data_IF_469441213776
#
_entry.id   IF_469441213776
#
_cell.length_a   1.000
_cell.length_b   1.000
_cell.length_c   1.000
_cell.angle_alpha   90.00
_cell.angle_beta   90.00
_cell.angle_gamma   90.00
#
_symmetry.space_group_name_H-M   'P 1'
#
loop_
_entity.id
_entity.type
_entity.pdbx_description
1 polymer ?
#
# COMPACT_ATOMS: atom_id res chain seq x y z
N UNK A 1 15.98 -6.76 12.00
CA UNK A 1 15.52 -7.47 11.09
C UNK A 1 14.55 -7.00 10.63
N UNK A 2 14.27 -6.35 9.36
CA UNK A 2 12.62 -5.83 9.42
C UNK A 2 11.46 -7.00 9.50
N UNK A 3 10.55 -6.33 10.53
CA UNK A 3 9.14 -6.91 10.54
C UNK A 3 9.14 -7.77 8.94
N UNK A 4 9.27 -7.42 8.23
CA UNK A 4 8.91 -7.94 6.47
C UNK A 4 9.30 -9.29 6.61
N UNK A 5 9.91 -9.81 7.31
CA UNK A 5 10.68 -11.46 6.97
C UNK A 5 10.80 -12.48 8.52
N UNK A 6 10.31 -12.12 9.27
CA UNK A 6 9.92 -12.51 10.49
C UNK A 6 8.74 -14.29 9.84
N UNK A 7 8.73 -15.00 10.36
CA UNK A 7 7.75 -16.26 9.77
C UNK A 7 7.04 -15.76 10.95
N UNK A 8 5.97 -16.40 10.71
CA UNK A 8 5.10 -15.87 11.78
C UNK A 8 4.40 -17.46 12.18
N UNK A 9 4.01 -17.83 13.81
CA UNK A 9 3.50 -19.01 14.28
C UNK A 9 1.75 -18.80 14.34
N UNK A 10 1.46 -19.20 14.20
CA UNK A 10 -0.59 -19.12 14.69
C UNK A 10 -1.05 -20.74 15.25
N UNK A 11 -1.84 -20.08 16.23
CA UNK A 11 -2.20 -21.85 16.98
C UNK A 11 -2.98 -22.05 16.32
N UNK A 12 -3.10 -23.51 15.99
CA UNK A 12 -4.49 -24.45 15.42
C UNK A 12 -5.57 -24.61 16.32
N UNK A 13 -6.40 -24.00 15.51
CA UNK A 13 -7.84 -23.52 16.82
C UNK A 13 -8.78 -22.93 15.50
N UNK A 14 -8.66 -22.44 14.78
CA UNK A 14 -9.45 -22.15 13.78
C UNK A 14 -9.19 -22.48 12.11
N UNK A 15 -9.27 -23.57 11.22
CA UNK A 15 -8.86 -23.56 10.11
C UNK A 15 -9.42 -22.51 9.12
N UNK A 16 -10.92 -21.95 9.71
CA UNK A 16 -11.14 -21.15 8.56
C UNK A 16 -10.26 -20.05 8.57
N UNK A 17 -9.14 -19.12 9.69
CA UNK A 17 -9.13 -18.10 9.22
C UNK A 17 -7.94 -18.13 8.71
N UNK A 18 -6.67 -19.11 8.19
CA UNK A 18 -5.48 -19.18 7.52
C UNK A 18 -6.45 -19.54 6.39
N UNK A 19 -7.43 -20.59 6.25
CA UNK A 19 -8.27 -20.97 4.64
C UNK A 19 -8.94 -19.07 4.48
N UNK A 20 -9.55 -19.07 4.90
CA UNK A 20 -10.34 -17.33 4.30
C UNK A 20 -8.70 -16.30 4.23
N UNK A 21 -7.88 -16.20 4.73
CA UNK A 21 -6.84 -15.45 4.80
C UNK A 21 -6.22 -15.91 3.16
N UNK A 22 -5.67 -17.28 3.01
CA UNK A 22 -5.01 -17.96 1.91
C UNK A 22 -6.31 -17.43 0.30
N UNK A 23 -7.33 -17.73 0.44
CA UNK A 23 -8.11 -17.34 -0.56
C UNK A 23 -8.35 -16.01 -0.90
N UNK A 24 -7.85 -15.03 0.08
CA UNK A 24 -8.48 -13.55 0.02
C UNK A 24 -7.24 -13.54 -0.78
N UNK A 25 -5.56 -13.95 -0.29
CA UNK A 25 -4.72 -13.33 -0.95
C UNK A 25 -5.00 -13.96 -2.41
N UNK A 26 -5.78 -15.42 -2.52
CA UNK A 26 -4.99 -15.72 -4.19
C UNK A 26 -6.67 -14.93 -5.14
N UNK A 27 -7.32 -14.39 -4.22
CA UNK A 27 -8.20 -13.58 -5.45
C UNK A 27 -7.68 -12.15 -5.10
N UNK A 28 -6.56 -11.76 -4.71
CA UNK A 28 -5.61 -10.88 -5.08
C UNK A 28 -4.71 -10.47 -5.58
N UNK A 29 -4.20 -12.00 -6.71
CA UNK A 29 -3.13 -12.54 -7.30
C UNK A 29 -1.97 -12.51 -6.88
N UNK A 30 -2.16 -12.81 -5.43
CA UNK A 30 -0.84 -13.74 -4.68
C UNK A 30 -0.80 -14.85 -4.96
N UNK A 31 0.85 -15.68 -4.99
CA UNK A 31 0.91 -16.77 -5.33
C UNK A 31 1.04 -17.46 -3.74
N UNK A 32 0.30 -18.51 -3.58
CA UNK A 32 0.47 -18.95 -1.91
C UNK A 32 0.44 -20.70 -2.58
N UNK A 33 1.90 -20.99 -1.27
CA UNK A 33 1.51 -22.53 -1.75
C UNK A 33 1.23 -22.79 -0.06
N UNK A 34 0.30 -24.22 0.10
CA UNK A 34 0.38 -24.18 0.97
C UNK A 34 0.76 -26.43 1.33
N UNK A 35 1.48 -26.29 2.26
CA UNK A 35 2.17 -27.89 2.40
C UNK A 35 2.20 -28.46 3.76
N UNK A 36 1.85 -29.72 3.87
CA UNK A 36 1.84 -30.23 5.42
C UNK A 36 3.11 -30.28 6.15
N UNK A 37 4.64 -30.98 4.99
CA UNK A 37 5.89 -30.77 5.71
C UNK A 37 7.13 -31.09 4.57
N UNK A 38 6.51 -31.58 3.36
CA UNK A 38 7.30 -31.41 2.36
C UNK A 38 7.36 -30.65 1.66
N UNK A 39 8.26 -29.72 1.10
CA UNK A 39 8.65 -28.71 -0.07
C UNK A 39 9.50 -29.52 -0.90
N UNK A 40 8.79 -29.76 -2.27
CA UNK A 40 9.81 -29.98 -3.05
C UNK A 40 9.85 -28.63 -4.15
N UNK A 41 11.16 -28.90 -4.89
CA UNK A 41 11.70 -27.97 -5.23
C UNK A 41 10.56 -26.51 -6.35
N UNK A 42 9.31 -27.23 -6.67
CA UNK A 42 8.43 -26.69 -7.11
C UNK A 42 7.61 -25.46 -6.67
N UNK A 43 8.19 -24.88 -4.81
CA UNK A 43 8.07 -24.07 -3.46
C UNK A 43 8.81 -22.63 -4.53
N UNK A 44 9.53 -21.93 -5.63
CA UNK A 44 10.22 -21.63 -5.47
C UNK A 44 10.01 -19.74 -5.87
N UNK A 45 8.80 -19.68 -6.50
CA UNK A 45 7.93 -18.82 -6.96
C UNK A 45 6.63 -18.33 -5.69
N UNK A 46 6.59 -18.88 -4.93
CA UNK A 46 5.83 -18.28 -4.16
C UNK A 46 5.61 -16.53 -3.16
N UNK A 47 4.88 -16.02 -3.38
CA UNK A 47 5.12 -15.04 -2.63
C UNK A 47 4.58 -14.96 -0.85
N UNK A 48 3.84 -16.38 -0.82
CA UNK A 48 3.71 -16.68 0.68
C UNK A 48 3.61 -18.61 0.84
N UNK A 49 4.66 -19.12 1.70
CA UNK A 49 4.26 -20.39 2.32
C UNK A 49 3.41 -20.56 3.26
N UNK A 50 2.50 -21.33 3.34
CA UNK A 50 1.39 -21.75 4.40
C UNK A 50 2.16 -23.38 4.72
N UNK A 51 2.51 -23.03 6.30
CA UNK A 51 3.23 -24.36 6.74
C UNK A 51 2.32 -24.99 7.94
N UNK A 52 1.00 -26.25 7.23
CA UNK A 52 0.79 -26.51 8.63
C UNK A 52 0.93 -27.96 9.23
N UNK A 53 1.73 -27.37 10.42
CA UNK A 53 2.79 -28.73 11.39
C UNK A 53 1.00 -29.56 12.01
N UNK A 54 1.54 -31.32 11.32
CA UNK A 54 0.98 -31.84 12.47
C UNK A 54 0.85 -31.69 13.93
N UNK A 55 -0.78 -31.76 14.48
CA UNK A 55 -0.33 -31.98 16.44
C UNK A 55 0.96 -32.66 16.33
N UNK A 56 1.09 -32.46 17.62
CA UNK A 56 2.62 -32.84 18.22
C UNK A 56 3.84 -32.53 17.79
N UNK A 57 3.77 -32.08 16.50
CA UNK A 57 5.16 -31.70 15.93
C UNK A 57 5.90 -30.65 16.64
N UNK A 58 6.77 -30.89 17.38
CA UNK A 58 8.13 -30.35 18.13
C UNK A 58 8.84 -29.43 17.19
N UNK A 59 9.18 -30.21 16.02
CA UNK A 59 9.90 -29.53 15.06
C UNK A 59 9.96 -30.01 13.69
N UNK A 60 10.09 -28.96 12.36
CA UNK A 60 10.28 -29.11 11.18
C UNK A 60 11.53 -30.00 11.17
N UNK A 61 11.34 -31.03 10.24
CA UNK A 61 12.27 -32.15 9.50
C UNK A 61 13.84 -30.71 9.09
N UNK A 62 14.87 -31.40 9.38
CA UNK A 62 16.32 -30.84 8.73
C UNK A 62 15.78 -30.69 7.16
N UNK A 63 15.34 -31.00 6.29
CA UNK A 63 15.19 -30.43 4.90
C UNK A 63 13.77 -29.54 4.72
N UNK A 64 13.13 -29.89 5.74
CA UNK A 64 11.81 -28.78 5.77
C UNK A 64 12.50 -27.37 6.03
N UNK A 65 13.19 -27.54 7.71
CA UNK A 65 13.36 -26.13 8.28
C UNK A 65 14.86 -25.72 7.29
N UNK A 66 15.52 -25.93 6.29
CA UNK A 66 16.34 -25.96 5.49
C UNK A 66 15.54 -25.35 3.89
N UNK A 67 14.90 -25.93 3.37
CA UNK A 67 13.76 -25.33 2.57
C UNK A 67 13.24 -23.89 2.73
N UNK A 68 12.92 -24.00 4.05
CA UNK A 68 11.92 -22.86 4.91
C UNK A 68 13.52 -21.84 4.70
N UNK A 69 14.21 -21.75 5.38
CA UNK A 69 15.51 -20.73 5.68
C UNK A 69 15.71 -20.25 3.83
N UNK A 70 16.09 -21.47 3.16
CA UNK A 70 16.31 -20.81 2.13
C UNK A 70 15.16 -20.36 0.75
N UNK A 71 13.73 -20.22 0.83
CA UNK A 71 12.67 -19.69 0.74
C UNK A 71 12.65 -18.04 1.34
N UNK A 72 13.02 -18.19 2.64
CA UNK A 72 12.82 -16.84 3.44
C UNK A 72 14.28 -15.68 3.01
N UNK A 73 14.81 -16.22 2.72
CA UNK A 73 16.28 -15.53 2.30
C UNK A 73 16.02 -15.25 0.64
N UNK A 74 14.89 -15.77 -0.22
CA UNK A 74 14.54 -14.69 -1.06
C UNK A 74 13.47 -13.86 -0.67
N UNK A 75 12.70 -13.64 0.09
CA UNK A 75 12.15 -12.61 0.46
C UNK A 75 10.76 -13.31 0.60
N UNK A 76 10.25 -14.72 0.42
CA UNK A 76 9.44 -15.56 0.73
C UNK A 76 8.43 -15.38 1.68
N UNK A 77 7.41 -14.96 2.22
CA UNK A 77 6.59 -14.70 3.43
C UNK A 77 6.77 -16.08 4.14
N UNK A 78 6.47 -16.65 4.72
CA UNK A 78 6.25 -17.73 5.73
C UNK A 78 5.14 -17.61 7.36
N UNK A 79 3.67 -18.54 7.01
CA UNK A 79 2.65 -18.74 8.43
C UNK A 79 2.95 -19.91 8.65
N UNK A 80 3.28 -20.32 9.67
CA UNK A 80 3.43 -21.72 10.70
C UNK A 80 2.37 -21.98 11.12
N UNK A 81 1.23 -23.19 10.97
CA UNK A 81 0.26 -23.48 12.12
C UNK A 81 1.09 -24.64 12.59
N UNK A 82 0.99 -24.59 14.02
CA UNK A 82 1.93 -24.94 14.91
C UNK A 82 1.43 -24.83 16.58
N UNK A 83 1.61 -25.64 17.33
CA UNK A 83 1.25 -25.83 18.63
C UNK A 83 2.13 -24.71 19.31
N UNK A 84 2.06 -23.81 20.31
CA UNK A 84 2.78 -23.19 21.03
C UNK A 84 3.66 -23.00 22.05
N UNK A 85 3.49 -24.15 22.40
CA UNK A 85 4.29 -25.15 23.67
C UNK A 85 5.30 -25.38 22.71
N UNK A 86 5.55 -25.64 21.65
CA UNK A 86 6.95 -25.93 20.82
C UNK A 86 7.61 -24.80 20.40
N UNK A 87 6.83 -23.55 20.41
CA UNK A 87 7.92 -22.25 19.86
C UNK A 87 8.86 -22.14 19.75
N UNK A 88 9.47 -22.39 20.97
CA UNK A 88 11.41 -22.62 20.55
C UNK A 88 12.29 -23.79 20.45
N UNK A 89 11.53 -24.88 20.11
CA UNK A 89 12.09 -25.83 19.06
C UNK A 89 11.66 -25.20 17.51
N UNK A 90 10.36 -25.13 17.31
CA UNK A 90 10.62 -23.90 16.37
C UNK A 90 11.50 -22.98 15.42
N UNK A 91 11.44 -21.97 16.52
CA UNK A 91 12.52 -21.12 16.72
C UNK A 91 13.87 -21.32 16.22
N UNK A 92 14.49 -22.52 17.37
CA UNK A 92 15.69 -22.87 17.11
C UNK A 92 15.63 -23.55 15.71
N UNK A 93 15.03 -24.62 14.82
CA UNK A 93 15.38 -24.96 13.63
C UNK A 93 14.92 -23.83 12.71
N UNK A 94 14.43 -22.79 12.60
CA UNK A 94 14.23 -21.46 11.60
C UNK A 94 15.89 -21.07 11.79
N UNK A 95 16.85 -21.22 12.66
CA UNK A 95 17.58 -19.95 13.16
C UNK A 95 16.88 -18.68 13.08
N UNK A 96 15.98 -18.26 13.38
CA UNK A 96 15.42 -17.30 13.62
C UNK A 96 13.42 -17.01 14.61
N UNK A 97 13.32 -16.25 15.62
CA UNK A 97 12.44 -16.78 16.93
C UNK A 97 11.09 -16.28 15.94
N UNK A 98 10.27 -17.19 15.31
CA UNK A 98 8.89 -16.44 14.79
C UNK A 98 8.11 -15.24 15.40
N UNK A 99 7.75 -14.49 14.73
CA UNK A 99 6.80 -13.84 15.80
C UNK A 99 5.11 -14.86 15.84
N UNK A 100 4.82 -14.24 16.97
CA UNK A 100 3.72 -15.06 17.24
C UNK A 100 2.44 -14.13 17.12
N UNK A 101 1.56 -14.77 16.42
CA UNK A 101 -0.01 -14.20 16.21
C UNK A 101 -1.12 -14.58 16.89
N UNK A 102 -2.15 -13.67 16.85
CA UNK A 102 -2.99 -14.09 17.54
C UNK A 102 -3.97 -14.68 16.57
N UNK A 103 -4.71 -15.28 17.41
CA UNK A 103 -6.04 -16.27 16.09
C UNK A 103 -6.90 -15.22 15.66
N UNK A 104 -6.38 -14.39 15.06
CA UNK A 104 -7.32 -13.03 13.82
C UNK A 104 -7.12 -12.76 12.74
N UNK A 105 -8.14 -12.36 11.99
CA UNK A 105 -7.63 -12.13 10.67
C UNK A 105 -7.11 -11.20 10.58
N UNK A 106 -7.03 -9.76 11.35
CA UNK A 106 -6.76 -8.92 11.60
C UNK A 106 -5.11 -8.76 11.78
N UNK A 107 -4.57 -9.66 12.89
CA UNK A 107 -3.34 -9.79 13.44
C UNK A 107 -2.49 -10.32 12.16
N UNK A 108 -3.06 -11.33 11.06
CA UNK A 108 -2.27 -12.19 10.07
C UNK A 108 -2.47 -10.71 8.87
N UNK A 109 -3.17 -10.07 8.82
CA UNK A 109 -3.37 -8.92 7.71
C UNK A 109 -2.46 -7.81 8.11
N UNK A 110 -2.03 -7.47 9.31
CA UNK A 110 -0.99 -6.32 10.46
C UNK A 110 0.50 -6.89 10.02
N UNK A 111 0.52 -8.43 10.04
CA UNK A 111 1.75 -9.32 9.11
C UNK A 111 2.08 -9.38 8.05
N UNK A 112 1.01 -9.91 7.12
CA UNK A 112 1.13 -9.40 6.12
C UNK A 112 1.38 -7.91 5.13
N UNK A 113 0.72 -6.93 5.97
CA UNK A 113 1.14 -5.91 4.99
C UNK A 113 2.67 -5.25 4.57
N UNK A 114 2.87 -5.79 5.74
CA UNK A 114 4.48 -4.11 5.27
C UNK A 114 5.48 -4.75 3.85
N UNK A 115 5.23 -3.50 2.88
CA UNK A 115 6.09 -3.59 2.01
C UNK A 115 5.62 -4.55 0.95
N UNK A 116 4.35 -5.13 0.93
CA UNK A 116 3.44 -5.65 -0.09
C UNK A 116 2.18 -4.79 -1.05
N UNK A 117 2.07 -2.93 -0.56
CA UNK A 117 0.82 -2.83 -1.04
C UNK A 117 1.34 -2.09 -2.22
N UNK A 118 2.52 -1.64 -2.89
CA UNK A 118 3.11 -1.40 -4.35
C UNK A 118 2.96 -2.21 -5.05
N UNK A 119 3.24 -3.64 -4.41
CA UNK A 119 3.29 -5.07 -5.51
C UNK A 119 1.62 -5.59 -5.81
N UNK A 120 0.84 -4.99 -4.76
CA UNK A 120 -0.45 -5.67 -4.78
C UNK A 120 -1.27 -4.47 -5.81
N UNK A 121 -0.72 -3.42 -6.26
CA UNK A 121 -1.05 -2.56 -7.01
C UNK A 121 -0.62 -2.91 -8.75
N UNK A 122 0.48 -3.22 -8.53
CA UNK A 122 1.03 -3.92 -9.93
C UNK A 122 0.28 -4.84 -10.48
N UNK A 123 0.37 -5.72 -9.24
CA UNK A 123 -0.46 -7.34 -10.02
C UNK A 123 -1.52 -7.48 -10.23
N UNK A 124 -1.80 -6.22 -9.83
CA UNK A 124 -3.50 -6.14 -10.34
C UNK A 124 -3.95 -4.84 -11.09
N UNK A 125 -3.10 -4.60 -11.56
CA UNK A 125 -3.03 -3.24 -12.94
C UNK A 125 -3.18 -4.30 -14.06
N UNK A 126 -4.12 -3.75 -15.00
CA UNK A 126 -4.46 -4.33 -16.20
C UNK A 126 -3.60 -4.54 -17.18
N UNK A 127 -2.85 -5.29 -18.81
CA UNK A 127 -1.76 -5.34 -19.24
C UNK A 127 -2.25 -4.35 -20.60
N UNK A 128 -3.31 -3.07 -20.55
CA UNK A 128 -3.60 -2.35 -21.08
C UNK A 128 -2.32 -1.90 -22.09
N UNK A 129 -2.54 -1.23 -23.27
CA UNK A 129 -1.62 -0.12 -24.35
C UNK A 129 -2.03 1.00 -24.22
N UNK A 130 -0.68 1.71 -23.42
CA UNK A 130 -0.49 2.69 -23.46
C UNK A 130 -0.11 4.01 -24.50
N UNK A 131 -1.64 4.64 -24.23
CA UNK A 131 -1.54 5.59 -25.27
C UNK A 131 -1.04 7.09 -25.62
N UNK A 132 -1.05 7.71 -24.47
CA UNK A 132 0.35 8.48 -24.48
C UNK A 132 0.54 8.43 -22.62
N UNK A 133 1.96 9.14 -22.58
CA UNK A 133 2.61 9.73 -21.51
C UNK A 133 2.93 11.09 -21.17
N UNK A 134 2.65 12.15 -20.27
CA UNK A 134 2.84 13.31 -20.25
C UNK A 134 3.38 13.67 -18.99
N UNK A 135 4.66 14.42 -18.69
CA UNK A 135 5.02 15.03 -18.01
C UNK A 135 4.78 16.09 -17.28
N UNK A 136 4.20 17.11 -16.88
CA UNK A 136 4.10 18.43 -16.58
C UNK A 136 4.65 18.29 -14.91
N UNK A 137 5.02 19.64 -14.78
CA UNK A 137 5.35 19.97 -13.43
C UNK A 137 5.02 19.26 -12.35
N UNK A 138 3.22 19.57 -12.02
CA UNK A 138 2.53 19.02 -10.99
C UNK A 138 2.19 18.32 -11.40
N UNK A 139 1.85 17.03 -12.52
CA UNK A 139 1.53 15.97 -12.68
C UNK A 139 1.82 15.20 -13.86
N UNK A 140 2.16 13.96 -13.56
CA UNK A 140 2.62 12.81 -14.59
C UNK A 140 1.19 12.07 -14.94
N UNK A 141 1.21 12.32 -16.09
CA UNK A 141 -0.16 11.42 -16.83
C UNK A 141 0.13 10.50 -17.58
N UNK A 142 -0.51 9.40 -17.59
CA UNK A 142 -0.55 7.78 -18.09
C UNK A 142 -2.33 7.55 -18.34
N UNK A 143 -1.85 7.48 -20.06
CA UNK A 143 -3.49 7.10 -20.81
C UNK A 143 -3.32 6.33 -21.89
N UNK A 144 -4.77 5.73 -21.54
CA UNK A 144 -4.85 4.18 -22.23
C UNK A 144 -6.33 4.60 -22.75
N UNK A 145 -6.84 3.29 -23.68
CA UNK A 145 -7.94 3.79 -24.52
C UNK A 145 -8.81 3.46 -22.93
N UNK A 146 -8.74 2.57 -22.22
CA UNK A 146 -10.18 2.39 -21.02
C UNK A 146 -9.66 3.51 -19.84
N UNK A 147 -8.91 4.34 -19.86
CA UNK A 147 -8.49 5.22 -18.43
C UNK A 147 -7.03 5.66 -18.68
N UNK A 148 -7.52 6.77 -17.41
CA UNK A 148 -6.13 7.84 -17.58
C UNK A 148 -5.53 8.24 -15.90
N UNK A 149 -4.53 7.72 -15.99
CA UNK A 149 -4.19 8.23 -14.29
C UNK A 149 -3.16 9.09 -14.07
N UNK A 150 -2.67 9.51 -12.92
CA UNK A 150 -2.33 10.86 -12.60
C UNK A 150 -1.26 10.41 -11.53
N UNK A 151 -0.02 11.16 -11.52
CA UNK A 151 0.64 10.89 -9.74
C UNK A 151 1.10 12.43 -9.82
N UNK A 152 1.72 12.86 -8.97
CA UNK A 152 2.41 13.84 -8.65
C UNK A 152 3.86 13.73 -9.21
N UNK A 153 4.28 14.61 -9.86
CA UNK A 153 5.85 14.61 -10.65
C UNK A 153 6.47 15.17 -9.94
N UNK A 154 7.50 14.42 -9.67
CA UNK A 154 8.57 14.92 -8.04
C UNK A 154 9.47 15.79 -8.83
N UNK A 155 9.95 17.04 -8.14
CA UNK A 155 10.48 18.28 -8.33
C UNK A 155 12.28 17.24 -8.68
N UNK A 156 12.98 18.36 -9.55
CA UNK A 156 14.22 17.72 -9.94
C UNK A 156 15.26 17.79 -8.70
N UNK A 157 15.25 18.33 -8.07
CA UNK A 157 16.43 18.56 -6.65
C UNK A 157 15.83 17.35 -5.77
N UNK A 158 14.93 16.20 -6.21
CA UNK A 158 14.41 15.20 -5.48
C UNK A 158 15.77 14.16 -5.36
N UNK A 159 16.46 13.62 -4.36
CA UNK A 159 17.07 12.61 -4.09
C UNK A 159 16.98 11.21 -4.96
N UNK A 160 17.99 10.93 -5.79
CA UNK A 160 17.52 9.83 -6.85
C UNK A 160 17.01 10.25 -8.05
N UNK A 161 16.46 11.42 -7.87
CA UNK A 161 15.61 11.80 -9.53
C UNK A 161 16.91 11.77 -10.46
N UNK A 162 16.72 10.84 -12.07
CA UNK A 162 17.06 10.59 -12.88
C UNK A 162 16.07 10.99 -13.92
N UNK A 163 17.16 11.43 -15.29
CA UNK A 163 16.47 11.32 -16.56
C UNK A 163 15.94 9.38 -16.81
N UNK A 164 15.04 9.41 -18.01
CA UNK A 164 14.92 8.33 -17.68
C UNK A 164 15.11 7.80 -19.19
N UNK A 165 16.14 6.47 -19.18
CA UNK A 165 16.53 5.97 -20.52
C UNK A 165 15.37 4.86 -20.79
N UNK A 166 14.21 5.72 -21.58
CA UNK A 166 13.16 4.67 -21.96
C UNK A 166 13.15 4.11 -23.68
N UNK A 167 14.34 3.67 -23.92
CA UNK A 167 14.92 3.20 -25.50
C UNK A 167 13.96 4.06 -26.39
N UNK A 168 12.97 2.66 -26.77
CA UNK A 168 12.06 3.38 -28.02
C UNK A 168 11.01 4.03 -27.33
N UNK A 169 10.70 4.72 -26.51
CA UNK A 169 9.84 5.77 -25.98
C UNK A 169 8.96 4.89 -25.01
N UNK A 170 7.61 5.20 -24.42
CA UNK A 170 6.95 5.33 -23.40
C UNK A 170 5.09 4.80 -23.70
N UNK A 171 4.91 5.50 -25.40
CA UNK A 171 4.22 4.73 -25.97
C UNK A 171 4.30 3.95 -26.28
N UNK A 172 2.52 2.78 -26.62
CA UNK A 172 2.96 1.11 -26.53
C UNK A 172 3.32 0.57 -26.23
N UNK A 173 3.64 0.60 -25.18
CA UNK A 173 4.43 -0.37 -24.19
C UNK A 173 3.16 -0.79 -23.37
N UNK A 174 3.09 -1.97 -22.63
CA UNK A 174 2.00 -2.77 -21.84
C UNK A 174 1.70 -1.86 -20.45
N UNK A 175 0.56 -1.59 -20.02
CA UNK A 175 0.65 -0.72 -18.63
C UNK A 175 1.02 -1.29 -17.51
N UNK A 176 0.51 -2.78 -17.27
CA UNK A 176 1.41 -3.49 -15.99
C UNK A 176 3.03 -3.70 -16.38
N UNK A 177 3.65 -3.16 -17.18
CA UNK A 177 5.11 -2.93 -17.42
C UNK A 177 5.74 -1.57 -17.25
N UNK A 178 4.70 -0.52 -17.27
CA UNK A 178 4.92 0.37 -16.80
C UNK A 178 4.33 0.80 -15.06
N UNK A 179 3.53 0.47 -14.78
CA UNK A 179 3.53 0.14 -13.12
C UNK A 179 4.67 -0.64 -12.28
N UNK A 180 5.00 -1.39 -12.91
CA UNK A 180 6.38 -2.35 -12.33
C UNK A 180 7.39 -0.97 -11.83
N UNK A 181 7.57 0.37 -12.69
CA UNK A 181 8.43 1.03 -12.42
C UNK A 181 7.85 1.74 -10.83
N UNK A 182 6.93 1.95 -10.08
CA UNK A 182 6.56 2.14 -9.24
C UNK A 182 7.57 1.50 -8.51
N UNK A 183 7.99 0.05 -8.64
CA UNK A 183 9.14 -0.43 -7.49
C UNK A 183 11.07 0.61 -7.66
N UNK A 184 10.69 1.25 -8.52
CA UNK A 184 12.18 2.08 -8.65
C UNK A 184 11.99 2.72 -8.01
N UNK A 185 13.75 3.16 -7.67
CA UNK A 185 14.29 4.45 -6.57
C UNK A 185 14.44 5.28 -7.33
N UNK A 186 13.97 5.48 -8.84
CA UNK A 186 14.02 6.65 -9.65
C UNK A 186 12.79 7.54 -9.21
N UNK A 187 12.45 8.18 -8.57
CA UNK A 187 10.93 9.15 -8.27
C UNK A 187 10.48 9.40 -9.58
N UNK A 188 11.23 10.03 -10.45
CA UNK A 188 10.37 10.15 -11.89
C UNK A 188 9.48 9.08 -12.39
N UNK A 189 10.70 7.98 -12.34
CA UNK A 189 10.22 6.63 -13.03
C UNK A 189 8.87 5.94 -12.07
N UNK A 190 8.94 6.22 -10.45
CA UNK A 190 8.19 5.57 -9.31
C UNK A 190 7.01 6.61 -9.86
N UNK A 191 6.74 7.54 -10.28
CA UNK A 191 5.97 8.68 -10.55
C UNK A 191 4.67 8.28 -11.96
N UNK A 192 5.88 7.40 -13.31
CA UNK A 192 5.55 6.97 -14.14
C UNK A 192 4.47 5.80 -13.91
N UNK A 193 5.00 5.11 -13.02
CA UNK A 193 4.60 3.82 -12.35
C UNK A 193 3.52 3.41 -12.08
N UNK A 194 3.33 4.60 -10.76
CA UNK A 194 1.88 5.36 -9.86
C UNK A 194 1.16 5.48 -10.63
N UNK A 195 1.04 6.73 -11.97
CA UNK A 195 0.53 7.04 -12.81
C UNK A 195 -0.40 5.83 -14.02
N UNK A 196 0.57 5.02 -14.49
CA UNK A 196 0.21 3.73 -15.03
C UNK A 196 -0.51 2.75 -14.10
N UNK A 197 -0.69 2.85 -13.18
CA UNK A 197 -1.61 1.96 -12.26
C UNK A 197 -2.82 2.57 -12.16
N UNK A 198 -2.60 3.84 -11.45
CA UNK A 198 -3.66 4.91 -11.20
C UNK A 198 -4.79 4.45 -12.84
N UNK A 199 -3.95 4.52 -13.98
CA UNK A 199 -4.73 4.48 -15.18
C UNK A 199 -5.20 2.98 -15.45
N UNK A 200 -4.80 2.29 -15.01
CA UNK A 200 -5.30 0.81 -15.11
C UNK A 200 -6.76 0.47 -13.58
N UNK A 201 -6.15 1.10 -12.96
CA UNK A 201 -7.27 1.03 -11.58
C UNK A 201 -8.80 1.95 -11.48
N UNK A 202 -8.51 3.25 -11.53
CA UNK A 202 -9.13 4.52 -11.54
C UNK A 202 -10.12 4.35 -12.35
N UNK A 203 -10.53 3.22 -13.11
CA UNK A 203 -11.44 3.03 -14.21
C UNK A 203 -13.05 3.01 -13.17
N UNK A 204 -14.18 2.88 -13.97
CA UNK A 204 -15.40 2.68 -13.97
C UNK A 204 -15.45 2.66 -12.08
N UNK A 205 -15.61 3.15 -11.09
CA UNK A 205 -15.46 3.50 -10.05
C UNK A 205 -16.41 3.09 -9.16
N UNK A 206 -16.78 2.18 -8.60
CA UNK A 206 -18.21 1.53 -8.23
C UNK A 206 -18.14 1.78 -6.77
N UNK A 207 -19.82 1.92 -6.43
CA UNK A 207 -19.80 2.61 -4.69
C UNK A 207 -18.86 4.01 -4.01
N UNK A 208 -18.70 4.39 -4.49
CA UNK A 208 -18.07 5.61 -4.19
C UNK A 208 -18.93 6.85 -4.06
N UNK A 209 -18.35 7.65 -2.96
CA UNK A 209 -19.00 9.27 -2.44
C UNK A 209 -18.02 10.21 -3.88
N UNK A 210 -18.89 10.95 -3.85
CA UNK A 210 -17.92 12.37 -4.04
C UNK A 210 -17.37 13.72 -3.41
N UNK A 211 -17.35 12.86 -1.95
CA UNK A 211 -16.83 13.65 -0.71
C UNK A 211 -15.53 14.04 -1.43
N UNK A 212 -15.58 15.85 -0.78
CA UNK A 212 -13.83 15.89 -0.60
C UNK A 212 -13.07 14.62 0.77
N UNK A 213 -11.61 13.82 0.56
CA UNK A 213 -11.55 13.74 1.61
C UNK A 213 -10.91 14.23 2.72
N UNK A 214 -11.03 15.38 2.65
CA UNK A 214 -10.24 16.70 3.78
C UNK A 214 -11.26 17.06 4.30
N UNK A 215 -11.84 15.89 5.30
CA UNK A 215 -13.16 16.59 6.23
C UNK A 215 -12.73 16.12 7.49
N UNK A 216 -14.02 17.06 8.33
CA UNK A 216 -13.76 16.30 9.81
C UNK A 216 -14.80 15.15 9.94
N UNK A 217 -15.42 15.21 8.93
CA UNK A 217 -16.07 13.44 8.96
C UNK A 217 -14.95 12.41 8.51
N UNK A 218 -13.97 13.09 7.62
CA UNK A 218 -12.98 12.07 7.47
C UNK A 218 -11.96 12.00 8.84
N UNK A 219 -12.01 12.56 9.61
CA UNK A 219 -11.25 12.31 10.66
C UNK A 219 -11.52 11.33 11.61
N UNK A 220 -13.06 11.72 11.76
CA UNK A 220 -13.36 11.18 12.78
C UNK A 220 -13.77 11.72 13.83
N UNK A 221 -14.00 10.75 14.91
CA UNK A 221 -13.82 11.22 16.57
C UNK A 221 -12.47 10.59 17.29
N UNK A 222 -11.52 10.00 16.74
CA UNK A 222 -10.14 9.66 17.42
C UNK A 222 -9.63 11.14 18.48
N UNK A 223 -9.43 10.36 19.69
CA UNK A 223 -8.53 10.54 20.84
C UNK A 223 -7.20 11.54 19.77
N UNK A 224 -6.82 12.28 19.85
CA UNK A 224 -5.84 13.31 19.44
C UNK A 224 -5.43 14.38 18.53
N UNK A 225 -4.27 14.53 18.14
CA UNK A 225 -4.59 15.98 17.02
C UNK A 225 -4.94 15.18 15.50
N UNK A 226 -5.30 16.03 14.63
CA UNK A 226 -5.15 15.48 13.03
C UNK A 226 -4.17 15.58 12.62
N UNK A 227 -3.20 14.88 12.17
CA UNK A 227 -1.80 14.95 11.58
C UNK A 227 -2.08 14.63 10.08
N UNK A 228 -1.17 15.93 9.25
CA UNK A 228 -1.36 15.58 7.69
C UNK A 228 -0.07 15.69 7.38
N UNK A 229 0.70 14.37 6.17
CA UNK A 229 1.24 14.42 5.69
C UNK A 229 1.56 14.92 3.88
N UNK A 230 1.81 16.58 3.88
CA UNK A 230 1.74 17.02 3.03
C UNK A 230 1.02 18.08 2.72
N UNK A 231 1.23 19.10 2.24
CA UNK A 231 0.40 20.33 2.67
C UNK A 231 -0.79 20.16 1.48
N UNK A 232 -2.55 20.34 1.31
CA UNK A 232 -2.98 20.30 0.94
C UNK A 232 -3.77 21.89 0.50
N UNK A 233 -4.19 22.34 -0.75
CA UNK A 233 -4.98 23.82 -0.51
C UNK A 233 -5.93 23.61 -0.16
N UNK A 234 -6.16 25.00 0.76
CA UNK A 234 -7.15 25.56 2.17
C UNK A 234 -7.49 24.63 2.89
N UNK A 235 -6.27 23.77 3.34
CA UNK A 235 -6.21 22.72 4.29
C UNK A 235 -7.02 23.84 6.32
N UNK A 236 -6.29 25.00 6.27
CA UNK A 236 -6.69 25.21 7.15
C UNK A 236 -8.14 25.65 7.65
N UNK A 237 -9.04 25.65 6.36
CA UNK A 237 -10.35 26.07 6.58
C UNK A 237 -11.03 24.19 6.70
N UNK A 238 -10.43 23.65 5.76
CA UNK A 238 -11.20 22.20 5.97
C UNK A 238 -10.51 21.29 6.81
N UNK A 239 -9.71 21.49 7.28
CA UNK A 239 -9.27 20.58 8.79
C UNK A 239 -8.34 21.73 9.66
N UNK A 240 -8.76 22.39 10.77
CA UNK A 240 -8.61 23.46 11.21
C UNK A 240 -7.98 22.98 12.49
N UNK A 241 -6.67 23.49 12.68
CA UNK A 241 -5.89 22.90 13.77
C UNK A 241 -5.35 21.64 13.40
N UNK A 242 -4.68 21.42 12.20
CA UNK A 242 -4.28 20.20 11.85
C UNK A 242 -2.91 20.21 12.04
N UNK A 243 -1.71 19.43 12.40
CA UNK A 243 -0.37 19.64 12.39
C UNK A 243 0.30 18.91 11.02
N UNK A 244 0.49 19.80 10.64
CA UNK A 244 1.24 19.75 9.01
C UNK A 244 2.19 19.36 8.70
N UNK A 245 2.81 18.12 8.72
CA UNK A 245 4.17 17.68 8.47
C UNK A 245 4.86 17.48 7.05
N UNK A 246 5.60 18.36 6.56
CA UNK A 246 5.97 18.41 5.08
C UNK A 246 7.64 18.58 4.69
N UNK A 247 7.60 18.16 3.51
CA UNK A 247 9.31 17.98 3.37
C UNK A 247 10.05 18.99 2.87
N UNK A 248 9.32 20.36 2.54
CA UNK A 248 9.57 21.49 2.30
C UNK A 248 8.96 21.92 3.08
N UNK A 249 8.78 22.49 4.18
CA UNK A 249 8.22 23.03 5.67
C UNK A 249 7.54 24.75 5.00
N UNK A 250 6.66 25.16 5.06
CA UNK A 250 6.11 26.44 5.16
C UNK A 250 6.26 26.95 6.82
N UNK A 251 5.61 27.82 7.12
CA UNK A 251 6.16 28.48 8.37
C UNK A 251 5.25 28.24 9.88
N UNK A 252 4.36 27.44 9.45
CA UNK A 252 3.28 27.20 10.64
C UNK A 252 3.45 25.49 10.25
N UNK A 253 4.14 24.69 8.99
CA UNK A 253 4.48 23.26 8.91
C UNK A 253 5.75 22.75 9.77
N UNK A 254 5.67 21.49 10.10
CA UNK A 254 6.87 20.41 10.65
C UNK A 254 7.67 20.08 9.47
N UNK A 255 8.62 19.56 9.93
CA UNK A 255 9.57 19.16 8.84
C UNK A 255 9.38 17.55 8.97
N UNK A 256 10.01 16.64 8.29
CA UNK A 256 9.51 15.34 7.66
C UNK A 256 9.69 14.70 9.35
N UNK A 257 10.81 14.91 9.72
CA UNK A 257 11.39 13.98 11.10
C UNK A 257 10.35 14.02 12.23
N UNK A 258 9.51 15.32 12.32
CA UNK A 258 8.59 15.37 13.23
C UNK A 258 7.10 14.16 13.30
N UNK A 259 7.59 13.36 11.72
CA UNK A 259 6.00 11.90 11.97
C UNK A 259 6.62 10.88 13.21
N UNK A 260 7.73 10.74 13.53
CA UNK A 260 7.79 10.01 14.50
C UNK A 260 7.43 10.03 15.92
N UNK A 261 7.46 10.83 16.04
CA UNK A 261 6.70 12.04 17.45
C UNK A 261 4.84 11.84 17.24
N UNK A 262 4.56 12.44 15.90
CA UNK A 262 3.32 12.68 16.04
C UNK A 262 2.42 11.27 15.63
N UNK A 263 2.67 10.71 14.70
CA UNK A 263 1.79 10.23 14.35
C UNK A 263 1.36 8.53 15.19
N UNK A 264 2.29 8.26 16.21
CA UNK A 264 2.12 7.71 16.91
C UNK A 264 0.99 7.63 18.02
N UNK A 265 0.92 9.07 18.07
CA UNK A 265 -0.10 9.69 18.85
C UNK A 265 -1.60 10.09 18.16
N UNK A 266 -1.56 10.01 17.28
CA UNK A 266 -2.57 10.79 16.17
C UNK A 266 -4.07 10.28 16.07
N UNK A 267 -4.80 11.38 16.39
CA UNK A 267 -6.56 11.20 16.13
C UNK A 267 -6.55 10.64 14.67
N UNK A 268 -6.19 11.21 14.03
CA UNK A 268 -6.30 10.81 12.41
C UNK A 268 -4.99 11.40 11.73
N UNK A 269 -4.95 10.04 10.49
CA UNK A 269 -3.61 10.66 9.67
C UNK A 269 -3.83 10.88 8.62
N UNK A 270 -3.93 11.94 7.72
CA UNK A 270 -4.16 12.37 6.07
C UNK A 270 -2.77 11.80 5.67
N UNK A 271 -3.10 11.51 4.17
CA UNK A 271 -1.60 10.81 3.55
C UNK A 271 -2.12 11.64 2.19
N UNK A 272 -1.17 12.35 1.40
CA UNK A 272 -0.88 12.92 0.53
C UNK A 272 -0.41 11.55 -0.63
N UNK A 273 -1.34 11.60 -1.35
CA UNK A 273 -0.60 9.82 -2.71
C UNK A 273 0.17 9.76 -2.78
N UNK A 274 1.36 11.50 -2.89
CA UNK A 274 2.64 11.67 -3.25
C UNK A 274 3.57 11.02 -2.49
N UNK A 275 3.23 10.39 -0.95
CA UNK A 275 3.91 9.60 -0.43
C UNK A 275 4.18 8.27 -0.89
N UNK A 276 3.46 7.31 -2.26
CA UNK A 276 3.81 6.69 -3.46
C UNK A 276 5.08 7.03 -3.99
N UNK A 277 4.95 8.23 -4.42
CA UNK A 277 5.88 8.34 -5.36
C UNK A 277 7.54 8.67 -4.70
N UNK A 278 7.15 9.30 -3.40
CA UNK A 278 8.47 9.21 -2.34
C UNK A 278 8.48 8.24 -1.51
N UNK A 279 7.76 6.54 -1.82
CA UNK A 279 8.31 5.36 -1.27
C UNK A 279 8.18 5.71 0.40
N UNK A 280 7.13 6.54 0.86
CA UNK A 280 7.27 6.76 2.48
C UNK A 280 5.59 6.61 3.13
N UNK A 281 5.01 5.61 1.87
CA UNK A 281 3.81 5.41 2.46
C UNK A 281 3.83 4.62 3.72
N UNK A 282 4.72 3.22 2.97
CA UNK A 282 4.20 2.12 3.95
C UNK A 282 4.90 2.69 5.55
N UNK A 283 6.25 3.24 5.57
CA UNK A 283 6.92 3.45 6.29
C UNK A 283 6.16 4.50 7.23
N UNK A 284 5.34 5.45 7.00
CA UNK A 284 4.15 6.71 7.75
C UNK A 284 3.25 6.06 8.41
N UNK A 285 2.35 4.65 7.39
CA UNK A 285 1.12 3.88 8.21
C UNK A 285 2.05 2.66 9.19
N UNK A 286 3.63 2.31 9.19
CA UNK A 286 3.85 1.83 10.13
C UNK A 286 3.97 2.68 11.58
N UNK A 287 3.90 4.12 11.81
CA UNK A 287 4.43 4.84 12.43
C UNK A 287 2.91 4.95 13.62
N UNK A 288 1.80 4.41 11.97
CA UNK A 288 0.49 4.85 13.01
C UNK A 288 -0.11 3.44 14.36
N UNK A 289 0.78 3.23 14.81
CA UNK A 289 0.56 1.58 16.05
C UNK A 289 -0.97 2.29 16.87
N UNK A 290 -1.21 3.14 17.09
CA UNK A 290 -2.39 3.92 17.93
C UNK A 290 -3.85 3.13 16.79
N UNK A 291 -3.32 2.69 15.57
CA UNK A 291 -4.22 2.80 14.64
C UNK A 291 -5.84 3.33 14.31
N UNK A 292 -5.06 5.01 14.21
CA UNK A 292 -6.18 6.22 13.74
C UNK A 292 -6.41 5.92 12.29
N UNK A 293 -7.69 6.59 12.20
CA UNK A 293 -8.26 6.78 10.96
C UNK A 293 -7.16 7.13 9.99
N UNK A 294 -7.07 6.18 8.90
CA UNK A 294 -6.25 6.62 7.75
C UNK A 294 -6.76 6.99 6.45
N UNK A 295 -6.69 8.28 6.12
CA UNK A 295 -7.50 8.86 4.78
C UNK A 295 -6.41 9.77 3.77
N UNK A 296 -6.07 8.39 2.65
CA UNK A 296 -5.38 9.06 1.82
C UNK A 296 -5.73 9.98 0.67
N UNK A 297 -5.01 10.87 0.26
CA UNK A 297 -5.63 12.17 -0.54
C UNK A 297 -4.82 12.70 -1.75
N UNK A 298 -5.94 12.69 -2.92
CA UNK A 298 -5.28 13.51 -3.86
C UNK A 298 -5.77 12.76 -5.50
N UNK A 299 -4.98 13.45 -6.56
CA UNK A 299 -5.56 13.29 -7.80
C UNK A 299 -4.34 11.70 -8.35
N UNK A 300 -3.34 11.46 -7.12
CA UNK A 300 -2.71 10.61 -7.47
C UNK A 300 -2.81 8.96 -6.95
N UNK A 301 -4.11 9.08 -5.88
CA UNK A 301 -4.75 8.05 -4.94
C UNK A 301 -5.02 6.59 -6.00
N UNK A 302 -4.16 6.01 -5.71
CA UNK A 302 -5.00 4.24 -6.36
C UNK A 302 -6.60 4.47 -5.79
N UNK A 303 -7.47 3.92 -6.53
CA UNK A 303 -8.67 3.80 -6.02
C UNK A 303 -9.46 2.39 -5.98
N UNK A 304 -7.75 1.75 -5.27
CA UNK A 304 -8.12 0.02 -5.26
C UNK A 304 -8.51 -0.42 -3.79
N UNK A 305 -10.00 -1.12 -3.33
CA UNK A 305 -10.61 -1.32 -2.28
C UNK A 305 -9.49 -1.81 -1.15
N UNK A 306 -8.21 -2.85 -2.63
CA UNK A 306 -7.61 -3.82 -1.45
C UNK A 306 -6.41 -3.32 -0.53
N UNK A 307 -6.17 -1.73 -1.21
CA UNK A 307 -5.44 -0.85 0.22
C UNK A 307 -6.17 -0.87 1.75
N UNK A 308 -7.47 -0.62 1.64
CA UNK A 308 -7.78 -1.18 2.89
C UNK A 308 -7.47 -2.20 4.06
N UNK A 309 -7.47 -3.69 3.21
CA UNK A 309 -5.97 -4.26 3.73
C UNK A 309 -4.86 -4.19 4.51
N UNK A 310 -4.65 -2.79 3.75
CA UNK A 310 -2.99 -2.24 4.24
C UNK A 310 -3.40 -0.91 5.28
N UNK A 311 -4.50 -0.87 5.95
CA UNK A 311 -4.46 0.42 6.91
C UNK A 311 -5.24 1.65 6.36
N UNK A 312 -5.57 2.13 5.32
CA UNK A 312 -6.20 2.94 4.71
C UNK A 312 -7.40 3.22 4.74
N UNK A 313 -8.19 3.41 5.94
CA UNK A 313 -9.89 3.40 5.58
C UNK A 313 -10.21 4.18 4.83
N UNK A 314 -9.74 4.93 4.22
CA UNK A 314 -10.46 5.97 2.95
C UNK A 314 -9.18 6.19 1.94
N UNK A 315 -9.56 6.27 0.36
CA UNK A 315 -9.26 6.55 -0.50
C UNK A 315 -9.85 8.00 -1.20
N UNK A 316 -9.73 8.81 -1.02
CA UNK A 316 -10.10 9.98 -1.80
C UNK A 316 -9.32 10.67 -2.81
N UNK A 317 -9.33 9.97 -4.37
CA UNK A 317 -8.81 10.31 -5.25
C UNK A 317 -9.64 10.85 -6.44
N UNK A 318 -8.83 10.58 -7.36
CA UNK A 318 -9.39 11.43 -8.56
C UNK A 318 -10.27 10.76 -10.17
N UNK A 319 -10.99 10.42 -10.30
CA UNK A 319 -11.00 9.55 -11.96
C UNK A 319 -11.35 10.51 -13.33
N UNK A 320 -10.46 10.70 -13.84
CA UNK A 320 -10.68 11.71 -15.40
C UNK A 320 -11.51 10.87 -16.44
N UNK A 321 -12.40 12.57 -16.56
CA UNK A 321 -13.20 11.81 -17.38
C UNK A 321 -13.14 12.50 -18.59
N UNK A 322 -12.57 13.56 -18.58
CA UNK A 322 -12.15 14.34 -19.57
C UNK A 322 -10.63 13.83 -20.12
N UNK A 323 -10.42 13.07 -21.06
CA UNK A 323 -8.67 12.69 -21.28
C UNK A 323 -7.68 13.30 -21.54
N UNK A 324 -8.88 14.58 -22.94
CA UNK A 324 -7.74 15.45 -23.50
C UNK A 324 -7.39 16.30 -22.83
N UNK A 325 -8.92 16.72 -22.17
CA UNK A 325 -8.39 18.10 -21.38
C UNK A 325 -7.78 18.34 -20.17
N UNK A 326 -7.86 16.67 -19.56
CA UNK A 326 -6.74 16.62 -18.24
C UNK A 326 -5.25 16.97 -18.98
N UNK A 327 -4.82 16.39 -20.42
CA UNK A 327 -4.07 15.93 -20.75
C UNK A 327 -3.23 17.44 -21.12
N UNK A 328 -4.21 18.57 -21.51
CA UNK A 328 -4.11 19.77 -22.04
C UNK A 328 -3.01 20.91 -20.73
N UNK A 329 -4.26 20.10 -19.03
CA UNK A 329 -3.87 21.23 -18.49
C UNK A 329 -2.99 20.45 -18.06
N UNK A 330 -1.87 19.52 -17.62
CA UNK A 330 -0.96 18.84 -17.16
C UNK A 330 0.63 19.52 -18.35
N UNK A 331 0.19 19.45 -20.05
CA UNK A 331 0.72 20.33 -20.76
C UNK A 331 1.51 21.69 -20.29
N UNK A 332 0.47 22.12 -19.88
CA UNK A 332 0.22 24.00 -19.21
C UNK A 332 0.96 24.03 -17.69
N UNK A 333 0.82 22.75 -17.48
CA UNK A 333 1.63 23.02 -15.89
C UNK A 333 -0.04 23.34 -14.65
N UNK A 334 -1.17 23.53 -15.10
CA UNK A 334 -1.99 23.18 -14.45
C UNK A 334 -1.67 22.56 -13.12
N UNK A 335 -2.54 23.22 -12.15
CA UNK A 335 -2.53 22.82 -10.83
C UNK A 335 -3.99 21.42 -10.22
N UNK A 336 -4.04 20.86 -9.43
CA UNK A 336 -5.54 20.44 -8.88
C UNK A 336 -7.03 21.30 -9.15
N UNK A 337 -6.31 22.63 -8.84
CA UNK A 337 -7.58 23.36 -9.69
C UNK A 337 -8.28 23.63 -10.84
N UNK A 338 -7.31 23.25 -11.61
CA UNK A 338 -7.51 23.26 -12.59
C UNK A 338 -8.19 21.71 -13.38
N UNK A 339 -7.06 20.89 -12.64
CA UNK A 339 -7.71 19.50 -13.20
C UNK A 339 -8.79 19.30 -12.89
N UNK A 340 -9.65 19.75 -11.41
CA UNK A 340 -11.15 19.45 -10.97
C UNK A 340 -12.27 19.28 -11.92
N UNK A 341 -12.52 20.31 -13.13
CA UNK A 341 -13.45 20.26 -14.02
C UNK A 341 -13.47 19.30 -15.04
N UNK A 342 -12.61 19.09 -15.17
CA UNK A 342 -12.15 17.39 -16.47
C UNK A 342 -12.23 16.08 -15.70
N UNK A 343 -12.58 16.07 -14.30
CA UNK A 343 -12.56 14.32 -13.81
C UNK A 343 -13.88 14.73 -12.86
N UNK A 344 -13.80 13.61 -11.91
CA UNK A 344 -14.56 13.49 -10.69
C UNK A 344 -13.56 13.08 -9.36
N UNK A 345 -14.27 14.10 -8.53
CA UNK A 345 -13.31 12.97 -6.93
C UNK A 345 -14.47 11.88 -7.15
N UNK A 346 -13.54 10.88 -6.22
CA UNK A 346 -14.27 9.24 -6.27
C UNK A 346 -13.48 9.18 -4.33
N UNK A 347 -14.50 9.13 -3.67
CA UNK A 347 -13.94 8.73 -2.10
C UNK A 347 -14.64 7.23 -1.96
N UNK A 348 -13.48 6.12 -1.96
CA UNK A 348 -13.64 4.82 -1.68
C UNK A 348 -13.15 5.06 0.27
N UNK A 349 -14.77 4.22 0.39
CA UNK A 349 -13.86 4.02 2.46
C UNK A 349 -13.94 2.06 2.54
N UNK A 350 -13.71 1.75 3.52
CA UNK A 350 -13.60 0.49 3.64
C UNK A 350 -14.66 0.15 5.00
N UNK A 351 -15.24 -0.87 4.68
CA UNK A 351 -16.18 -1.68 5.24
C UNK A 351 -15.79 -1.38 6.50
N UNK A 352 -16.71 -1.40 7.88
CA UNK A 352 -15.88 -1.35 9.23
C UNK A 352 -16.12 -2.47 9.90
N UNK A 353 -15.99 -3.77 8.54
CA UNK A 353 -15.61 -5.30 9.28
C UNK A 353 -14.01 -5.71 9.11
N UNK A 354 -13.34 -5.14 9.87
CA UNK A 354 -12.67 -5.61 10.68
C UNK A 354 -12.18 -4.83 11.94
N UNK A 355 -13.12 -5.32 12.96
CA UNK A 355 -13.81 -4.98 13.96
C UNK A 355 -12.40 -4.75 14.67
N UNK A 356 -11.73 -3.75 15.07
CA UNK A 356 -11.15 -2.99 16.13
C UNK A 356 -11.86 -2.73 17.00
N UNK A 357 -12.56 -3.21 17.66
CA UNK A 357 -13.21 -2.93 18.96
C UNK A 357 -12.03 -2.70 20.02
N UNK A 358 -11.60 -1.69 20.32
CA UNK A 358 -10.54 -1.97 21.58
C UNK A 358 -11.36 -2.74 22.79
N UNK A 359 -10.49 -3.99 23.37
CA UNK A 359 -11.18 -4.57 24.25
C UNK A 359 -11.02 -3.20 25.39
N UNK A 360 -12.41 -2.56 25.73
CA UNK A 360 -12.62 -1.94 27.14
C UNK A 360 -12.33 -3.14 28.38
N UNK A 361 -11.37 -3.21 28.90
CA UNK A 361 -11.03 -3.79 30.47
C UNK A 361 -11.62 -2.51 31.53
#
# INVERSE_FOLDING_TARGET
>A
MSARRCPALFRPGNATTIDQFVTDLRARRWQVAETHLTLDNAAIDADLIVLRAETGTEAPSRDTAAALRAARARGVAILIEAEFEYFDTWAAALATPPSLLAASMSAIWQWWRPGRMVEELVQNTAADQVRDVVIGVHWTLVMTDHGCGLAQTPAKGTPGFRALNSGSGLRGRRLDHLAAWARTHNPLARAIGMAAINAGLNIDITGHSEEDGLTATAAGSGDGPTVVIGRFPGLEQKLPGALVIEKNPGPNDLPAEAADNLIPGCGALFLTASTFVTATTDSLLALNEGHAPVTMVGPGTPLSPRLHAYGIDRLAGFVVQDAEAARQVVKEAGGARQLRPHGQLCTLRGHADISLQPHRK
#
